data_IF_364823939329
#
_entry.id   IF_364823939329
#
_cell.length_a   1.000
_cell.length_b   1.000
_cell.length_c   1.000
_cell.angle_alpha   90.00
_cell.angle_beta   90.00
_cell.angle_gamma   90.00
#
_symmetry.space_group_name_H-M   'P 1'
#
loop_
_entity.id
_entity.type
_entity.pdbx_description
1 polymer ?
#
# COMPACT_ATOMS: atom_id res chain seq x y z
N UNK A 1 33.91 22.72 -12.04
CA UNK A 1 32.44 22.14 -10.93
C UNK A 1 31.93 21.99 -12.53
N UNK A 2 30.95 20.94 -12.17
CA UNK A 2 29.78 20.29 -12.86
C UNK A 2 28.80 21.32 -13.06
N UNK A 3 28.40 21.83 -13.94
CA UNK A 3 26.85 22.49 -13.55
C UNK A 3 25.70 21.68 -12.88
N UNK A 4 25.48 22.10 -12.43
CA UNK A 4 24.11 21.21 -11.90
C UNK A 4 22.91 21.14 -12.53
N UNK A 5 22.27 20.35 -12.64
CA UNK A 5 21.67 19.67 -13.73
C UNK A 5 20.73 18.23 -13.40
N UNK A 6 19.31 18.14 -13.72
CA UNK A 6 19.17 16.87 -13.32
C UNK A 6 18.98 15.86 -13.00
N UNK A 7 20.22 15.20 -13.72
CA UNK A 7 20.83 14.28 -13.63
C UNK A 7 21.67 14.15 -12.34
N UNK A 8 22.50 15.32 -12.30
CA UNK A 8 23.50 15.47 -10.72
C UNK A 8 22.08 15.80 -9.53
N UNK A 9 21.12 16.22 -9.83
CA UNK A 9 20.41 15.99 -8.89
C UNK A 9 19.78 14.79 -8.14
N UNK A 10 19.12 13.90 -9.18
CA UNK A 10 18.81 12.79 -9.09
C UNK A 10 20.08 11.73 -8.32
N UNK A 11 21.14 11.59 -9.00
CA UNK A 11 22.23 11.59 -8.43
C UNK A 11 22.89 11.26 -6.77
N UNK A 12 22.76 12.77 -6.57
CA UNK A 12 23.13 13.53 -5.53
C UNK A 12 22.06 13.32 -3.85
N UNK A 13 20.69 12.85 -4.69
CA UNK A 13 19.72 12.50 -3.64
C UNK A 13 19.38 11.34 -3.73
N UNK A 14 20.01 10.44 -4.60
CA UNK A 14 20.01 8.67 -5.05
C UNK A 14 18.28 8.71 -5.93
N UNK A 15 17.78 9.19 -5.75
CA UNK A 15 15.96 9.48 -6.19
C UNK A 15 15.73 8.16 -6.60
N UNK A 16 16.60 7.47 -7.64
CA UNK A 16 16.32 6.17 -8.36
C UNK A 16 16.78 4.98 -7.58
N UNK A 17 17.22 4.82 -6.34
CA UNK A 17 17.72 4.34 -5.79
C UNK A 17 16.45 4.10 -4.27
N UNK A 18 15.92 4.42 -4.25
CA UNK A 18 14.37 4.86 -3.20
C UNK A 18 13.27 5.05 -4.04
N UNK A 19 13.06 5.82 -5.18
CA UNK A 19 12.00 6.24 -5.47
C UNK A 19 11.16 5.04 -6.21
N UNK A 20 11.77 4.24 -6.72
CA UNK A 20 11.16 3.02 -7.40
C UNK A 20 10.59 2.40 -8.43
N UNK A 21 11.00 4.09 -9.32
CA UNK A 21 9.47 4.17 -10.38
C UNK A 21 8.64 5.04 -10.18
N UNK A 22 8.41 5.06 -8.59
CA UNK A 22 7.28 6.36 -8.47
C UNK A 22 7.43 7.83 -7.95
N UNK A 23 8.53 8.15 -7.91
CA UNK A 23 9.55 9.44 -7.69
C UNK A 23 10.78 9.38 -8.65
N UNK A 24 10.78 10.73 -9.17
CA UNK A 24 11.64 11.05 -9.79
C UNK A 24 11.85 12.67 -9.78
N UNK A 25 12.76 13.27 -10.53
CA UNK A 25 12.75 14.61 -10.99
C UNK A 25 12.24 14.84 -12.34
N UNK A 26 11.15 15.75 -12.86
CA UNK A 26 11.50 15.90 -13.94
C UNK A 26 12.23 17.22 -14.75
N UNK A 27 12.07 17.55 -15.92
CA UNK A 27 12.74 17.79 -16.87
C UNK A 27 12.87 20.16 -16.60
N UNK A 28 11.60 20.13 -15.62
CA UNK A 28 11.60 21.32 -15.31
C UNK A 28 12.85 21.37 -13.64
N UNK A 29 12.77 20.32 -12.95
CA UNK A 29 13.94 20.42 -11.82
C UNK A 29 13.11 20.12 -10.69
N UNK A 30 11.21 19.81 -10.84
CA UNK A 30 10.56 19.49 -9.59
C UNK A 30 10.23 18.00 -9.49
N UNK A 31 10.04 17.82 -8.31
CA UNK A 31 9.95 16.05 -7.86
C UNK A 31 8.31 16.61 -8.56
N UNK A 32 8.45 14.92 -9.09
CA UNK A 32 6.72 14.34 -9.54
C UNK A 32 6.43 12.91 -8.74
N UNK A 33 5.66 12.51 -8.98
CA UNK A 33 4.98 11.48 -8.08
C UNK A 33 4.59 10.39 -9.53
N UNK A 34 4.49 9.19 -9.77
CA UNK A 34 3.62 8.34 -10.26
C UNK A 34 3.31 7.18 -10.01
N UNK A 35 2.00 7.42 -9.77
CA UNK A 35 0.94 6.15 -8.66
C UNK A 35 1.31 4.94 -9.31
N UNK A 36 1.25 4.94 -10.65
CA UNK A 36 1.02 4.40 -11.70
C UNK A 36 1.94 3.47 -12.24
N UNK A 37 3.32 3.88 -12.04
CA UNK A 37 4.40 3.90 -12.95
C UNK A 37 4.04 4.30 -14.34
N UNK A 38 4.12 3.44 -15.37
CA UNK A 38 4.29 3.49 -15.96
C UNK A 38 2.80 3.41 -17.28
N UNK A 39 1.63 3.05 -16.34
CA UNK A 39 0.69 2.78 -16.55
C UNK A 39 -0.16 4.22 -16.53
N UNK A 40 0.34 4.98 -15.68
CA UNK A 40 -0.22 6.96 -15.49
C UNK A 40 0.54 7.94 -15.58
N UNK A 41 0.22 8.80 -15.17
CA UNK A 41 0.04 10.00 -15.49
C UNK A 41 1.55 10.47 -14.85
N UNK A 42 2.19 11.61 -14.38
CA UNK A 42 2.83 12.16 -13.25
C UNK A 42 2.37 13.35 -12.81
N UNK A 43 2.38 13.47 -11.28
CA UNK A 43 1.95 14.15 -10.47
C UNK A 43 3.00 15.36 -10.29
N UNK A 44 3.19 16.49 -10.24
CA UNK A 44 4.09 17.84 -9.88
C UNK A 44 3.41 17.69 -8.55
N UNK A 45 4.65 17.31 -7.82
CA UNK A 45 3.77 17.88 -6.23
C UNK A 45 4.14 19.36 -5.58
N UNK A 46 4.87 20.17 -6.64
CA UNK A 46 5.00 21.56 -6.07
C UNK A 46 3.43 22.20 -6.72
N UNK A 47 3.05 21.65 -7.90
CA UNK A 47 1.37 22.01 -8.20
C UNK A 47 0.57 21.92 -7.36
N UNK A 48 0.60 20.16 -6.75
CA UNK A 48 -0.51 19.69 -5.51
C UNK A 48 -0.31 20.72 -4.44
N UNK A 49 0.77 21.05 -3.96
CA UNK A 49 1.16 22.00 -2.28
C UNK A 49 0.30 23.75 -2.76
N UNK A 50 0.99 23.52 -4.10
CA UNK A 50 0.47 25.65 -4.93
C UNK A 50 -0.85 25.63 -4.61
N UNK A 51 -2.05 24.28 -5.16
CA UNK A 51 -3.22 24.23 -5.22
C UNK A 51 -3.38 24.38 -3.70
N UNK A 52 -3.15 23.15 -2.80
CA UNK A 52 -3.35 23.08 -1.64
C UNK A 52 -3.26 24.64 -0.50
N UNK A 53 -2.22 25.72 -1.02
CA UNK A 53 -2.19 27.29 -0.61
C UNK A 53 -3.81 27.87 -1.08
N UNK A 54 -3.99 27.61 -2.07
CA UNK A 54 -5.00 28.40 -2.87
C UNK A 54 -6.28 28.28 -2.41
N UNK A 55 -6.25 27.30 -2.12
CA UNK A 55 -7.54 26.20 -1.67
C UNK A 55 -7.94 26.60 0.29
N UNK A 56 -6.67 27.30 1.01
CA UNK A 56 -6.77 27.37 1.88
C UNK A 56 -6.52 26.56 2.92
N UNK A 57 -5.91 25.50 2.34
CA UNK A 57 -5.53 24.32 3.25
C UNK A 57 -4.38 24.65 4.20
N UNK A 58 -4.62 24.79 5.00
CA UNK A 58 -2.92 24.80 6.34
C UNK A 58 -2.25 23.83 6.49
N UNK A 59 -0.73 23.53 6.72
CA UNK A 59 0.51 23.28 6.31
C UNK A 59 1.03 22.77 8.05
N UNK A 60 1.45 22.15 8.46
CA UNK A 60 1.74 20.73 7.67
C UNK A 60 1.09 19.93 7.34
N UNK A 61 1.09 19.34 5.77
CA UNK A 61 0.00 18.55 5.05
C UNK A 61 0.76 17.00 4.64
N UNK A 62 -0.09 16.24 4.36
CA UNK A 62 0.02 14.88 4.50
C UNK A 62 -0.26 14.30 2.40
N UNK A 63 -0.12 14.29 1.52
CA UNK A 63 -0.49 13.69 0.50
C UNK A 63 -0.37 12.30 0.44
N UNK A 64 -1.21 11.81 0.03
CA UNK A 64 -1.41 10.30 -0.06
C UNK A 64 -1.85 9.74 -1.31
N UNK A 65 -0.77 8.84 -1.83
CA UNK A 65 -1.45 8.21 -3.42
C UNK A 65 -2.08 7.16 -2.69
N UNK A 66 -3.03 7.00 -3.36
CA UNK A 66 -4.02 5.94 -2.92
C UNK A 66 -3.87 4.73 -4.13
N UNK A 67 -3.64 5.44 -5.00
CA UNK A 67 -3.04 4.59 -6.72
C UNK A 67 -0.94 3.71 -6.25
N UNK A 68 -1.23 4.22 -5.62
CA UNK A 68 0.33 3.48 -5.15
C UNK A 68 0.28 2.36 -4.41
N UNK A 69 -0.59 2.73 -3.55
CA UNK A 69 -1.08 1.37 -2.42
C UNK A 69 -1.63 0.40 -3.45
N UNK A 70 -2.02 0.65 -4.22
CA UNK A 70 -3.49 -0.54 -5.66
C UNK A 70 -2.22 -0.77 -5.95
N UNK A 71 -1.28 -0.16 -6.81
CA UNK A 71 -0.54 -1.05 -7.50
C UNK A 71 0.66 -1.66 -6.41
N UNK A 72 1.09 -1.20 -5.44
CA UNK A 72 1.91 -2.17 -4.83
C UNK A 72 1.49 -3.59 -4.34
N UNK A 73 0.06 -3.17 -3.94
CA UNK A 73 -0.65 -5.06 -3.77
C UNK A 73 -0.70 -5.95 -4.99
N UNK A 74 -0.90 -4.94 -6.17
CA UNK A 74 -0.78 -5.90 -7.41
C UNK A 74 0.33 -6.14 -7.94
N UNK A 75 1.44 -4.94 -7.69
CA UNK A 75 2.84 -5.84 -7.82
C UNK A 75 3.12 -7.23 -7.26
N UNK A 76 2.71 -7.08 -5.66
CA UNK A 76 3.45 -8.18 -5.65
C UNK A 76 2.81 -9.69 -5.78
N UNK A 77 1.59 -9.32 -5.53
CA UNK A 77 0.29 -10.66 -6.21
C UNK A 77 1.24 -11.12 -7.05
N UNK A 78 1.48 -10.25 -8.36
CA UNK A 78 2.03 -10.39 -9.58
C UNK A 78 2.55 -11.44 -9.69
N UNK A 79 4.12 -10.76 -8.65
CA UNK A 79 5.34 -10.76 -8.72
C UNK A 79 5.08 -12.64 -8.61
N UNK A 80 4.53 -13.24 -7.15
CA UNK A 80 4.21 -14.26 -6.64
C UNK A 80 3.83 -15.11 -7.75
N UNK A 81 2.17 -14.55 -8.58
CA UNK A 81 2.14 -15.82 -9.66
C UNK A 81 3.15 -16.16 -10.69
N UNK A 82 4.04 -14.66 -10.95
CA UNK A 82 5.03 -14.89 -12.13
C UNK A 82 5.62 -15.99 -11.68
N UNK A 83 6.54 -15.88 -10.52
CA UNK A 83 7.15 -17.24 -9.83
C UNK A 83 6.64 -18.35 -10.05
N UNK A 84 5.30 -18.40 -9.36
CA UNK A 84 4.80 -19.81 -9.50
C UNK A 84 4.63 -20.72 -10.64
N UNK A 85 4.27 -19.58 -11.52
CA UNK A 85 3.69 -20.21 -13.23
C UNK A 85 5.33 -21.07 -13.77
N UNK A 86 6.44 -19.82 -13.66
CA UNK A 86 7.65 -19.98 -13.88
C UNK A 86 8.48 -21.49 -13.41
N UNK A 87 8.25 -21.62 -11.95
CA UNK A 87 8.55 -22.78 -11.47
C UNK A 87 7.70 -23.77 -11.58
N UNK A 88 6.08 -23.92 -11.85
CA UNK A 88 5.27 -24.86 -11.61
C UNK A 88 4.91 -25.13 -10.28
N UNK A 89 4.98 -24.36 -9.83
CA UNK A 89 4.93 -24.33 -8.14
C UNK A 89 3.64 -24.89 -8.14
N UNK A 90 2.86 -26.23 -7.23
CA UNK A 90 1.81 -26.28 -7.15
C UNK A 90 0.75 -25.79 -5.85
N UNK A 91 1.47 -24.70 -5.45
CA UNK A 91 0.49 -23.91 -3.78
C UNK A 91 0.37 -22.77 -4.82
N UNK A 92 -0.63 -21.93 -4.22
CA UNK A 92 -0.63 -20.44 -4.04
C UNK A 92 -0.48 -19.69 -3.14
N UNK A 93 -0.22 -18.01 -3.88
CA UNK A 93 0.15 -17.52 -3.01
C UNK A 93 -0.71 -16.71 -2.35
N UNK A 94 -1.06 -16.30 -1.51
CA UNK A 94 -2.28 -15.44 -0.37
C UNK A 94 -0.82 -14.42 0.70
N UNK A 95 -1.61 -13.49 -0.26
CA UNK A 95 -0.78 -12.16 0.82
C UNK A 95 -1.35 -12.32 1.97
N UNK A 96 -1.04 -11.26 2.63
CA UNK A 96 -1.64 -10.39 4.46
C UNK A 96 -1.06 -9.55 4.43
N UNK A 97 -2.45 -8.29 4.95
CA UNK A 97 -1.70 -7.29 5.60
C UNK A 97 -1.83 -6.89 6.72
N UNK A 98 -0.51 -6.43 7.47
CA UNK A 98 -0.66 -6.50 8.96
C UNK A 98 -1.13 -5.23 9.03
N UNK A 99 -2.43 -4.81 9.86
CA UNK A 99 -3.22 -3.77 10.40
C UNK A 99 -2.45 -2.98 11.02
N UNK A 100 -1.09 -3.19 12.18
CA UNK A 100 -0.05 -2.96 13.02
C UNK A 100 0.43 -2.07 12.56
N UNK A 101 0.93 -1.65 10.91
CA UNK A 101 1.72 -1.03 10.11
C UNK A 101 0.70 0.31 9.53
N UNK A 102 -0.12 0.23 9.20
CA UNK A 102 -1.28 1.11 9.23
C UNK A 102 -2.58 1.10 9.88
N UNK A 103 -3.34 1.60 10.73
CA UNK A 103 -4.44 1.43 11.31
C UNK A 103 -5.73 2.20 10.57
N UNK A 104 -5.51 3.02 9.47
CA UNK A 104 -6.25 4.14 8.69
C UNK A 104 -6.98 2.90 8.06
N UNK A 105 -8.50 4.02 8.23
CA UNK A 105 -9.27 2.94 7.31
C UNK A 105 -9.48 3.14 6.05
N UNK A 106 -8.52 4.24 5.60
CA UNK A 106 -8.62 4.33 4.07
C UNK A 106 -7.62 3.54 3.18
N UNK A 107 -6.81 3.03 4.29
CA UNK A 107 -5.41 2.40 4.04
C UNK A 107 -5.89 1.32 3.75
N UNK A 108 -6.76 0.73 4.91
CA UNK A 108 -7.14 -0.85 4.79
C UNK A 108 -8.45 -0.92 3.98
N UNK A 109 -8.84 -0.10 3.32
CA UNK A 109 -9.81 -0.50 2.30
C UNK A 109 -9.43 -0.10 0.98
N UNK A 110 -8.40 0.70 0.84
CA UNK A 110 -7.86 0.54 -0.60
C UNK A 110 -7.28 -1.00 -0.71
N UNK A 111 -6.39 -1.35 0.03
CA UNK A 111 -5.61 -2.60 -0.06
C UNK A 111 -6.24 -3.66 -0.11
N UNK A 112 -7.68 -3.82 0.92
CA UNK A 112 -8.59 -5.05 0.28
C UNK A 112 -8.94 -4.92 -0.67
N UNK A 113 -9.66 -4.42 -0.81
CA UNK A 113 -10.29 -3.76 -2.79
C UNK A 113 -9.18 -3.80 -3.48
N UNK A 114 -7.85 -3.59 -3.11
CA UNK A 114 -6.63 -3.71 -4.47
C UNK A 114 -6.82 -5.33 -4.33
N UNK A 115 -6.29 -5.88 -3.08
CA UNK A 115 -6.14 -6.96 -2.71
C UNK A 115 -7.20 -8.28 -3.77
N UNK A 116 -8.64 -7.70 -3.88
CA UNK A 116 -9.59 -8.48 -3.83
C UNK A 116 -9.52 -9.85 -5.10
N UNK A 117 -8.92 -9.23 -6.20
CA UNK A 117 -9.23 -10.57 -7.15
C UNK A 117 -7.71 -11.38 -6.74
N UNK A 118 -7.09 -11.51 -5.71
CA UNK A 118 -6.21 -11.97 -5.06
C UNK A 118 -6.47 -13.12 -3.81
N UNK A 119 -7.35 -12.74 -3.21
CA UNK A 119 -7.97 -13.26 -1.73
C UNK A 119 -7.16 -12.48 -1.11
N UNK A 120 -6.53 -11.47 -0.87
CA UNK A 120 -5.83 -10.29 -0.33
C UNK A 120 -6.32 -10.69 1.22
N UNK A 121 -5.44 -11.00 2.13
CA UNK A 121 -6.12 -10.76 3.79
C UNK A 121 -5.67 -10.08 4.63
N UNK A 122 -6.17 -10.34 5.55
CA UNK A 122 -5.44 -9.25 6.93
C UNK A 122 -4.65 -9.72 7.86
N UNK A 123 -3.96 -9.01 8.98
CA UNK A 123 -3.62 -10.04 9.96
C UNK A 123 -3.52 -9.05 10.93
N UNK A 124 -4.06 -9.48 12.03
CA UNK A 124 -4.21 -8.93 13.42
C UNK A 124 -3.77 -9.50 14.64
N UNK A 125 -2.89 -8.20 15.36
CA UNK A 125 -1.87 -8.84 16.51
C UNK A 125 -2.47 -8.70 17.38
N UNK A 126 -3.78 -7.50 17.78
CA UNK A 126 -4.56 -7.54 19.24
C UNK A 126 -5.75 -7.22 18.85
N UNK A 127 -6.17 -7.56 20.11
CA UNK A 127 -8.27 -7.73 20.04
C UNK A 127 -9.04 -6.58 19.46
N UNK A 128 -8.57 -4.94 19.42
CA UNK A 128 -9.20 -3.95 18.25
C UNK A 128 -8.87 -4.12 16.98
N UNK A 129 -7.44 -5.01 16.62
CA UNK A 129 -7.26 -5.07 15.27
C UNK A 129 -8.16 -5.92 14.38
N UNK A 130 -8.11 -7.50 15.81
CA UNK A 130 -9.18 -8.29 14.78
C UNK A 130 -10.29 -8.07 14.75
N UNK A 131 -10.70 -7.27 15.97
CA UNK A 131 -12.53 -6.16 15.74
C UNK A 131 -12.38 -5.80 13.89
N UNK A 132 -11.67 -4.40 13.66
CA UNK A 132 -10.91 -3.80 12.64
C UNK A 132 -11.44 -4.68 11.22
N UNK A 133 -10.23 -5.87 11.36
CA UNK A 133 -9.98 -6.82 10.59
C UNK A 133 -11.35 -7.69 9.97
N UNK A 134 -12.49 -7.96 10.77
CA UNK A 134 -13.60 -8.82 10.92
C UNK A 134 -14.74 -7.32 9.97
N UNK A 135 -14.10 -6.24 10.45
CA UNK A 135 -15.19 -5.11 9.85
C UNK A 135 -14.58 -5.11 8.54
N UNK A 136 -14.01 -4.75 8.19
CA UNK A 136 -13.55 -4.91 6.70
C UNK A 136 -13.31 -5.97 5.75
N UNK A 137 -13.17 -7.46 6.52
CA UNK A 137 -13.46 -8.48 5.77
C UNK A 137 -14.73 -8.16 4.26
N UNK A 138 -14.44 -8.87 3.93
CA UNK A 138 -15.74 -8.80 2.49
C UNK A 138 -15.40 -9.93 1.56
N UNK A 139 -14.14 -10.64 1.90
CA UNK A 139 -14.02 -12.30 0.68
C UNK A 139 -14.19 -13.19 1.53
N UNK A 140 -15.06 -14.12 1.94
CA UNK A 140 -14.83 -15.38 2.26
C UNK A 140 -13.57 -15.75 1.99
N UNK A 141 -12.83 -15.98 0.85
CA UNK A 141 -11.87 -16.94 0.27
C UNK A 141 -10.56 -15.70 1.23
N UNK A 142 -10.70 -14.36 1.28
CA UNK A 142 -9.94 -13.79 2.36
C UNK A 142 -9.11 -14.32 3.81
N UNK A 143 -8.39 -14.56 4.23
CA UNK A 143 -7.73 -14.90 5.43
C UNK A 143 -7.51 -13.52 6.22
N UNK A 144 -8.16 -13.96 7.67
CA UNK A 144 -7.59 -13.00 8.81
C UNK A 144 -6.77 -13.74 9.67
N UNK A 145 -5.57 -13.62 9.46
CA UNK A 145 -4.31 -13.99 10.51
C UNK A 145 -4.48 -13.67 11.88
N UNK A 146 -4.49 -14.54 12.43
CA UNK A 146 -4.24 -13.88 14.26
C UNK A 146 -3.48 -14.15 15.23
N UNK A 147 -2.13 -12.97 15.20
CA UNK A 147 -1.09 -12.90 16.27
C UNK A 147 -1.31 -12.10 17.80
N UNK A 148 -0.53 -12.11 18.06
CA UNK A 148 -0.15 -11.63 19.56
C UNK A 148 -0.76 -12.11 20.65
N UNK A 149 -0.52 -11.65 21.69
CA UNK A 149 -1.66 -11.98 23.19
C UNK A 149 -3.22 -12.30 22.75
N UNK A 150 -3.09 -13.14 23.50
CA UNK A 150 -4.78 -13.58 22.94
C UNK A 150 -5.42 -14.46 24.58
N UNK A 151 -6.10 -13.06 25.13
CA UNK A 151 -7.08 -13.57 26.13
C UNK A 151 -8.38 -14.33 25.78
N UNK A 152 -9.35 -14.93 26.71
CA UNK A 152 -10.49 -15.68 26.11
C UNK A 152 -11.21 -14.81 25.20
N UNK A 153 -11.61 -13.36 25.54
CA UNK A 153 -12.24 -12.75 24.69
C UNK A 153 -11.49 -12.65 23.54
N UNK A 154 -10.44 -12.18 23.19
CA UNK A 154 -9.76 -12.54 21.76
C UNK A 154 -10.21 -13.64 21.35
N UNK A 155 -10.42 -15.41 21.78
CA UNK A 155 -10.14 -16.20 21.39
C UNK A 155 -11.70 -16.12 20.65
N UNK A 156 -12.65 -15.85 21.89
CA UNK A 156 -13.99 -15.73 21.43
C UNK A 156 -14.55 -15.07 19.77
N UNK A 157 -13.81 -14.15 20.13
CA UNK A 157 -14.41 -13.18 18.55
C UNK A 157 -13.20 -13.73 17.62
N UNK A 158 -12.59 -14.45 17.33
CA UNK A 158 -11.87 -14.99 16.64
C UNK A 158 -12.92 -16.21 15.79
N UNK A 159 -13.41 -17.21 16.61
CA UNK A 159 -13.86 -18.03 16.54
C UNK A 159 -15.44 -17.72 16.08
N UNK A 160 -16.03 -16.40 16.71
CA UNK A 160 -17.17 -15.81 16.21
C UNK A 160 -16.96 -15.62 14.98
N UNK A 161 -15.63 -14.71 14.69
CA UNK A 161 -15.50 -14.23 13.07
C UNK A 161 -15.42 -15.61 12.30
N UNK A 162 -15.07 -16.78 12.42
CA UNK A 162 -15.15 -17.73 11.80
C UNK A 162 -16.73 -18.43 11.45
N UNK A 163 -17.09 -17.99 12.45
CA UNK A 163 -18.56 -18.71 12.49
C UNK A 163 -19.97 -17.72 11.19
N UNK A 164 -19.15 -16.65 10.82
CA UNK A 164 -19.63 -15.64 10.29
C UNK A 164 -19.22 -15.84 9.02
N UNK A 165 -18.70 -16.74 8.63
CA UNK A 165 -18.09 -17.09 6.94
C UNK A 165 -16.76 -16.29 7.09
#
# INVERSE_FOLDING_TARGET
MKDWDVESAIATYNVDGWGSGYFTVNAEGNVVAKPLQENGGSINILEVVNEARTRGLSFPLVIRFQDLLRHRVESVNLAFQNAITEFDYRGQYRGVFPIKVNQLREVIEEIVDAGQQFHFGLEAGSKPELVSALAMHKDAESLIICNGYKDQAFIRIALLGRKLG
#
